data_IF_159795132387
#
_entry.id   IF_159795132387
#
_cell.length_a   1.000
_cell.length_b   1.000
_cell.length_c   1.000
_cell.angle_alpha   90.00
_cell.angle_beta   90.00
_cell.angle_gamma   90.00
#
_symmetry.space_group_name_H-M   'P 1'
#
loop_
_entity.id
_entity.type
_entity.pdbx_description
1 polymer ?
#
# COMPACT_ATOMS: atom_id res chain seq x y z
N UNK A 1 19.74 -23.92 -5.93
CA UNK A 1 18.58 -24.62 -6.06
C UNK A 1 17.72 -25.06 -5.00
N UNK A 2 17.57 -23.85 -4.67
CA UNK A 2 16.35 -24.00 -2.90
C UNK A 2 15.36 -23.06 -2.62
N UNK A 3 15.07 -21.98 -3.53
CA UNK A 3 14.72 -20.48 -3.51
C UNK A 3 12.73 -20.87 -4.09
N UNK A 4 12.93 -21.83 -5.18
CA UNK A 4 11.85 -22.31 -6.52
C UNK A 4 10.45 -22.97 -5.29
N UNK A 5 11.07 -23.26 -4.41
CA UNK A 5 8.98 -24.28 -3.68
C UNK A 5 8.67 -23.35 -3.16
N UNK A 6 8.95 -22.19 -2.66
CA UNK A 6 7.78 -21.42 -1.48
C UNK A 6 6.89 -20.63 -2.12
N UNK A 7 7.06 -20.48 -3.51
CA UNK A 7 6.10 -19.24 -4.16
C UNK A 7 4.83 -20.19 -4.98
N UNK A 8 4.94 -21.67 -5.56
CA UNK A 8 4.39 -22.21 -5.78
C UNK A 8 2.47 -23.00 -5.31
N UNK A 9 2.63 -22.90 -4.27
CA UNK A 9 1.36 -23.28 -3.45
C UNK A 9 0.31 -21.90 -3.13
N UNK A 10 1.00 -20.67 -3.51
CA UNK A 10 -0.13 -19.77 -3.07
C UNK A 10 -0.95 -18.96 -4.27
N UNK A 11 -0.49 -19.02 -5.46
CA UNK A 11 -0.82 -18.27 -6.40
C UNK A 11 -1.04 -19.38 -7.50
N UNK A 12 -2.39 -19.94 -7.91
CA UNK A 12 -2.65 -20.41 -9.04
C UNK A 12 -2.99 -19.18 -9.57
N UNK A 13 -2.49 -19.22 -11.14
CA UNK A 13 -3.07 -18.35 -12.31
C UNK A 13 -2.60 -19.02 -13.87
N UNK A 14 -3.59 -19.01 -13.91
CA UNK A 14 -3.25 -18.53 -15.92
C UNK A 14 -4.25 -17.01 -15.97
N UNK A 15 -4.15 -16.14 -16.43
CA UNK A 15 -2.98 -15.53 -17.93
C UNK A 15 -3.83 -15.44 -18.59
N UNK A 16 -3.67 -13.88 -18.95
CA UNK A 16 -3.24 -13.13 -20.60
C UNK A 16 -3.80 -11.51 -20.26
N UNK A 17 -3.10 -10.96 -21.42
CA UNK A 17 -2.41 -9.77 -21.77
C UNK A 17 -3.67 -8.10 -21.96
N UNK A 18 -3.44 -6.83 -21.85
CA UNK A 18 -4.00 -6.52 -22.83
C UNK A 18 -4.35 -5.05 -22.42
N UNK A 19 -3.86 -3.92 -22.92
CA UNK A 19 -4.08 -2.47 -23.27
C UNK A 19 -3.98 -1.32 -22.13
N UNK A 20 -3.75 -0.14 -22.13
CA UNK A 20 -3.28 0.80 -21.47
C UNK A 20 -4.93 1.61 -21.19
N UNK A 21 -5.08 2.27 -20.11
CA UNK A 21 -6.59 2.86 -19.69
C UNK A 21 -6.37 4.23 -19.11
N UNK A 22 -6.73 5.63 -19.10
CA UNK A 22 -6.95 6.25 -18.04
C UNK A 22 -7.26 6.43 -17.03
N UNK A 23 -6.44 7.07 -15.79
CA UNK A 23 -6.60 7.11 -14.22
C UNK A 23 -8.02 7.69 -13.82
N UNK A 24 -9.29 7.47 -14.11
CA UNK A 24 -10.85 8.23 -13.86
C UNK A 24 -11.58 7.24 -12.79
N UNK A 25 -11.87 7.76 -11.76
CA UNK A 25 -12.58 7.01 -11.16
C UNK A 25 -14.30 7.15 -11.72
N UNK A 26 -14.08 5.87 -12.26
CA UNK A 26 -15.56 5.49 -12.21
C UNK A 26 -16.12 5.37 -11.15
N UNK A 27 -17.28 5.93 -10.82
CA UNK A 27 -18.06 6.13 -9.35
C UNK A 27 -18.92 4.90 -9.57
N UNK A 28 -18.51 3.35 -9.43
CA UNK A 28 -19.41 2.37 -9.71
C UNK A 28 -19.98 1.98 -8.73
N UNK A 29 -21.41 1.66 -8.20
CA UNK A 29 -22.13 1.50 -8.02
C UNK A 29 -22.52 -0.47 -7.71
N UNK A 30 -21.71 -0.96 -6.97
CA UNK A 30 -21.61 -2.43 -6.52
C UNK A 30 -22.35 -2.25 -5.24
N UNK A 31 -23.21 -3.38 -5.07
CA UNK A 31 -24.05 -3.67 -3.73
C UNK A 31 -23.25 -4.54 -2.44
N UNK A 32 -23.58 -4.74 -1.22
CA UNK A 32 -22.76 -5.39 -0.52
C UNK A 32 -21.98 -6.34 -0.55
N UNK A 33 -20.75 -6.67 -1.04
CA UNK A 33 -19.96 -7.81 -0.33
C UNK A 33 -18.99 -7.82 0.51
N UNK A 34 -19.64 -7.89 1.63
CA UNK A 34 -18.57 -8.44 2.75
C UNK A 34 -16.93 -7.52 2.88
N UNK A 35 -17.02 -6.28 2.73
CA UNK A 35 -16.27 -4.87 2.48
C UNK A 35 -15.63 -4.81 4.31
N UNK A 36 -14.14 -4.63 4.62
CA UNK A 36 -13.68 -4.35 5.90
C UNK A 36 -13.99 -2.79 5.71
N UNK A 37 -13.36 -2.11 6.65
CA UNK A 37 -13.17 -1.04 6.39
C UNK A 37 -12.60 -0.30 5.56
N UNK A 38 -11.43 -1.17 5.59
CA UNK A 38 -10.05 -0.52 3.77
C UNK A 38 -10.82 -0.42 3.12
N UNK A 39 -11.65 -1.55 2.39
CA UNK A 39 -12.55 -1.86 1.48
C UNK A 39 -12.85 -0.07 0.77
N UNK A 40 -13.92 -0.30 1.93
CA UNK A 40 -14.92 0.83 2.16
C UNK A 40 -14.15 2.16 1.61
N UNK A 41 -12.75 2.30 2.25
CA UNK A 41 -12.29 3.25 2.35
C UNK A 41 -11.08 3.37 0.78
N UNK A 42 -11.82 2.30 -0.15
CA UNK A 42 -10.62 2.60 -1.16
C UNK A 42 -8.97 2.15 -1.12
N UNK A 43 -8.59 1.99 0.17
CA UNK A 43 -7.45 1.84 0.41
C UNK A 43 -6.60 0.34 -0.22
N UNK A 44 -7.49 -0.20 -0.64
CA UNK A 44 -6.88 -1.66 -0.94
C UNK A 44 -6.55 -1.24 -2.52
N UNK A 45 -7.01 0.12 -3.17
CA UNK A 45 -6.60 0.59 -4.49
C UNK A 45 -5.36 1.21 -4.21
N UNK A 46 -4.56 1.63 -3.22
CA UNK A 46 -3.61 2.92 -3.01
C UNK A 46 -2.02 2.26 -3.90
N UNK A 47 -1.92 1.31 -3.76
CA UNK A 47 -0.54 1.18 -4.76
C UNK A 47 -0.68 1.52 -6.15
N UNK A 48 -2.11 1.42 -6.88
CA UNK A 48 -2.29 1.59 -8.20
C UNK A 48 -2.57 3.50 -8.09
N UNK A 49 -2.88 3.80 -7.24
CA UNK A 49 -2.85 5.53 -7.28
C UNK A 49 -1.52 6.03 -7.13
N UNK A 50 -0.46 5.62 -6.39
CA UNK A 50 1.06 6.00 -6.09
C UNK A 50 1.73 5.21 -7.56
N UNK A 51 1.25 3.98 -8.52
CA UNK A 51 1.59 3.64 -9.53
C UNK A 51 1.31 5.03 -10.54
N UNK A 52 0.08 5.44 -10.55
CA UNK A 52 -0.26 6.71 -11.85
C UNK A 52 0.07 7.93 -11.28
N UNK A 53 0.49 8.15 -10.08
CA UNK A 53 1.09 9.46 -9.64
C UNK A 53 2.25 9.91 -9.56
N UNK A 54 3.49 8.25 -9.45
CA UNK A 54 4.52 8.54 -9.22
C UNK A 54 4.90 7.34 -10.00
N UNK A 55 5.12 7.34 -11.35
CA UNK A 55 5.60 5.92 -11.90
C UNK A 55 7.08 5.40 -11.87
N UNK A 56 7.69 6.32 -11.31
CA UNK A 56 9.45 5.96 -10.91
C UNK A 56 9.37 4.70 -10.18
N UNK A 57 7.60 4.37 -9.12
CA UNK A 57 7.69 3.55 -8.14
C UNK A 57 7.44 2.05 -8.33
N UNK A 58 7.20 2.03 -10.07
CA UNK A 58 6.62 1.10 -10.43
C UNK A 58 7.64 0.00 -10.93
N UNK A 59 8.94 0.33 -10.89
CA UNK A 59 10.24 0.01 -11.07
C UNK A 59 10.61 -1.10 -9.41
N UNK A 60 9.70 -0.64 -8.50
CA UNK A 60 9.84 -2.27 -7.71
C UNK A 60 8.82 -3.31 -7.93
N UNK A 61 7.94 -3.25 -8.67
CA UNK A 61 6.65 -3.87 -9.35
C UNK A 61 6.88 -4.81 -10.56
N UNK A 62 8.05 -5.13 -11.32
CA UNK A 62 8.00 -5.83 -12.32
C UNK A 62 7.18 -6.82 -12.59
N UNK A 63 6.90 -7.91 -11.40
CA UNK A 63 6.45 -8.78 -12.44
C UNK A 63 4.67 -8.49 -11.54
N UNK A 64 4.42 -7.56 -11.67
CA UNK A 64 2.97 -7.37 -10.81
C UNK A 64 2.32 -6.72 -12.61
N UNK A 65 1.26 -7.44 -12.89
CA UNK A 65 0.36 -7.08 -13.07
C UNK A 65 -0.30 -5.24 -13.23
N UNK A 66 0.23 -4.50 -13.31
CA UNK A 66 0.02 -2.93 -12.68
C UNK A 66 -1.41 -2.78 -13.18
N UNK A 67 -2.31 -3.04 -14.68
CA UNK A 67 -3.57 -2.41 -14.61
C UNK A 67 -4.61 -2.13 -13.43
N UNK A 68 -5.04 -1.21 -14.30
CA UNK A 68 -6.57 -1.22 -12.69
C UNK A 68 -6.97 -1.85 -12.11
N UNK A 69 -7.34 -2.48 -11.13
CA UNK A 69 -8.03 -3.63 -10.23
C UNK A 69 -7.36 -4.59 -10.39
N UNK A 70 -6.02 -5.08 -10.60
CA UNK A 70 -5.40 -6.04 -10.57
C UNK A 70 -5.44 -6.75 -9.39
N UNK A 71 -5.42 -8.49 -9.56
CA UNK A 71 -5.54 -8.84 -7.90
C UNK A 71 -4.39 -8.51 -7.25
N UNK A 72 -3.48 -8.73 -7.70
CA UNK A 72 -2.09 -8.40 -7.18
C UNK A 72 -1.82 -6.91 -6.60
N UNK A 73 -2.66 -5.68 -7.30
CA UNK A 73 -2.95 -4.73 -6.75
C UNK A 73 -3.39 -4.80 -5.24
N UNK A 74 -4.52 -5.35 -5.47
CA UNK A 74 -5.80 -5.24 -4.33
C UNK A 74 -5.59 -6.39 -3.37
N UNK A 75 -4.75 -7.05 -3.39
CA UNK A 75 -3.76 -8.15 -2.41
C UNK A 75 -2.89 -7.46 -1.73
N UNK A 76 -1.46 -6.87 -2.15
CA UNK A 76 -0.49 -6.33 -1.55
C UNK A 76 -1.50 -4.63 -1.60
N UNK A 77 -1.93 -4.11 -1.75
CA UNK A 77 -2.91 -3.22 -1.06
C UNK A 77 -3.22 -3.54 0.35
N UNK A 78 -4.16 -4.36 0.40
CA UNK A 78 -4.31 -5.21 1.83
C UNK A 78 -3.31 -5.43 3.01
N UNK A 79 -1.74 -6.17 1.95
CA UNK A 79 -1.03 -6.44 2.97
C UNK A 79 -0.34 -5.10 3.07
N UNK A 80 -0.32 -3.73 2.89
CA UNK A 80 -0.40 -2.75 3.10
C UNK A 80 -0.84 -2.03 4.35
N UNK A 81 -2.15 -1.81 4.05
CA UNK A 81 -3.43 -0.87 4.66
C UNK A 81 -3.68 -1.99 6.18
N UNK A 82 -3.42 -3.12 5.98
CA UNK A 82 -2.94 -4.41 6.97
C UNK A 82 -1.50 -3.73 8.19
N UNK A 83 -0.58 -4.01 7.44
CA UNK A 83 0.86 -3.14 8.40
C UNK A 83 0.63 -2.36 8.74
N UNK A 84 -0.28 -1.11 8.13
CA UNK A 84 -0.33 0.18 8.71
C UNK A 84 -2.05 0.11 9.91
N UNK A 85 -2.77 -0.71 9.90
CA UNK A 85 -3.63 -1.51 11.16
C UNK A 85 -3.05 -1.81 12.29
N UNK A 86 -2.08 -2.99 11.86
CA UNK A 86 -1.04 -3.36 13.35
C UNK A 86 -0.07 -2.22 13.40
N UNK A 87 0.01 -1.35 12.65
CA UNK A 87 0.85 -0.30 13.80
C UNK A 87 0.27 0.45 14.56
N UNK A 88 -1.65 0.85 14.08
CA UNK A 88 -2.13 1.56 14.96
C UNK A 88 -2.32 1.18 16.23
N UNK A 89 -2.46 -0.50 15.70
CA UNK A 89 -2.75 -1.33 17.30
C UNK A 89 -1.42 -1.30 18.48
N UNK A 90 -0.14 -0.54 18.06
CA UNK A 90 1.28 -0.91 18.48
C UNK A 90 2.09 0.24 18.47
N UNK A 91 1.28 1.53 18.53
CA UNK A 91 1.73 3.27 18.46
C UNK A 91 3.01 3.27 19.46
N UNK A 92 3.09 2.82 20.29
CA UNK A 92 4.24 2.34 21.85
C UNK A 92 5.07 1.39 21.15
N UNK A 93 5.26 0.63 20.48
CA UNK A 93 6.12 -0.14 20.30
C UNK A 93 6.38 -0.58 18.12
N UNK A 94 6.11 0.46 17.57
CA UNK A 94 6.17 0.49 16.01
C UNK A 94 7.22 -0.69 15.78
N UNK A 95 8.85 0.15 16.29
CA UNK A 95 9.99 -0.95 15.90
C UNK A 95 10.12 -2.30 16.02
N UNK A 96 9.34 -2.82 16.97
CA UNK A 96 9.76 -4.24 17.10
C UNK A 96 7.54 -5.12 16.02
N UNK A 97 6.90 -4.23 16.15
CA UNK A 97 5.94 -4.50 15.09
C UNK A 97 5.87 -4.40 13.85
N UNK A 98 6.68 -3.59 13.59
CA UNK A 98 7.09 -3.33 11.85
C UNK A 98 8.88 -4.00 11.50
N UNK A 99 9.62 -4.61 12.59
CA UNK A 99 11.08 -5.30 12.37
C UNK A 99 11.11 -5.81 11.05
N UNK A 100 9.90 -7.06 11.01
CA UNK A 100 10.21 -7.94 9.77
C UNK A 100 10.09 -7.25 8.90
N UNK A 101 8.80 -5.98 8.48
CA UNK A 101 9.44 -5.49 7.28
C UNK A 101 9.96 -4.18 7.34
N UNK A 102 10.38 -3.85 8.03
CA UNK A 102 11.66 -3.32 8.24
C UNK A 102 12.73 -3.65 7.50
N UNK A 103 13.27 -5.18 7.91
CA UNK A 103 14.37 -5.80 6.96
C UNK A 103 13.77 -6.43 5.71
N UNK A 104 12.83 -6.28 5.57
CA UNK A 104 12.12 -6.97 3.81
C UNK A 104 12.34 -5.76 3.40
N UNK A 105 11.84 -4.85 3.74
CA UNK A 105 12.11 -3.13 2.68
C UNK A 105 13.65 -2.92 2.73
N UNK A 106 14.63 -2.77 3.22
CA UNK A 106 16.19 -2.88 3.69
C UNK A 106 16.73 -3.55 2.94
N UNK A 107 16.57 -4.89 3.34
CA UNK A 107 17.77 -5.64 2.46
C UNK A 107 17.13 -6.75 1.06
N UNK A 108 16.19 -6.71 1.40
CA UNK A 108 15.91 -7.52 -0.25
C UNK A 108 15.11 -6.64 -1.18
N UNK A 109 14.28 -5.65 -0.59
CA UNK A 109 13.92 -4.96 -1.74
C UNK A 109 14.07 -3.73 -1.70
N UNK A 110 15.39 -3.31 -1.03
CA UNK A 110 16.32 -1.85 -1.17
C UNK A 110 15.49 -0.59 -1.35
N UNK A 111 13.76 -0.55 -1.21
CA UNK A 111 13.26 0.18 -1.32
C UNK A 111 13.82 1.78 -0.94
N UNK A 112 13.90 3.14 -1.76
CA UNK A 112 14.38 3.96 -1.43
C UNK A 112 13.49 4.97 -0.44
N UNK A 113 14.05 5.05 1.10
CA UNK A 113 13.29 5.79 1.71
C UNK A 113 12.33 6.69 1.50
N UNK A 114 13.10 7.89 0.39
CA UNK A 114 11.99 8.38 -0.48
C UNK A 114 10.51 7.87 -0.92
N UNK A 115 10.52 7.09 -1.45
CA UNK A 115 9.07 6.50 -1.75
C UNK A 115 8.22 5.84 -0.34
N UNK A 116 8.48 5.85 0.52
CA UNK A 116 7.55 5.84 1.60
C UNK A 116 6.75 6.75 2.39
N UNK A 117 7.65 8.06 2.17
CA UNK A 117 6.53 9.72 1.52
C UNK A 117 5.71 9.70 0.90
N UNK A 118 5.75 9.51 -0.39
CA UNK A 118 5.19 9.49 -1.23
C UNK A 118 4.33 8.27 -1.36
N UNK A 119 4.05 7.20 -0.56
CA UNK A 119 3.24 6.19 -0.41
C UNK A 119 2.16 7.26 1.06
N UNK A 120 2.78 7.52 1.70
CA UNK A 120 2.28 8.11 3.14
C UNK A 120 1.13 9.59 2.21
N UNK A 121 1.90 10.77 1.11
CA UNK A 121 1.12 11.16 0.47
C UNK A 121 -0.21 10.73 0.11
N UNK A 122 0.00 9.78 -1.20
CA UNK A 122 -0.89 9.12 -1.26
C UNK A 122 -2.08 8.63 -0.66
N UNK A 123 -1.81 7.85 0.55
CA UNK A 123 -2.71 7.60 1.93
C UNK A 123 -3.57 8.60 2.21
N UNK A 124 -2.66 9.94 2.57
CA UNK A 124 -3.82 11.19 3.21
C UNK A 124 -4.51 11.48 1.88
N UNK A 125 -4.18 11.83 0.48
CA UNK A 125 -5.06 12.15 -0.16
C UNK A 125 -6.51 11.08 -0.60
N UNK A 126 -6.31 9.52 -0.06
CA UNK A 126 -7.43 8.51 -0.24
C UNK A 126 -8.50 8.77 1.23
N UNK A 127 -7.29 9.53 2.26
CA UNK A 127 -7.98 9.92 3.39
C UNK A 127 -9.27 11.15 3.02
N UNK A 128 -8.54 12.02 2.58
CA UNK A 128 -9.09 13.35 2.47
C UNK A 128 -10.61 13.41 1.30
N UNK A 129 -10.10 12.28 0.35
CA UNK A 129 -11.39 11.68 -0.15
C UNK A 129 -12.28 11.14 0.12
N UNK A 130 -12.07 10.16 1.36
CA UNK A 130 -13.17 9.47 1.51
C UNK A 130 -13.89 10.24 2.66
N UNK A 131 -13.29 10.76 3.94
CA UNK A 131 -13.27 11.24 4.87
C UNK A 131 -13.90 12.65 4.53
N UNK A 132 -13.27 13.18 3.52
CA UNK A 132 -14.24 14.80 2.89
C UNK A 132 -14.25 15.80 4.17
N UNK A 133 -15.44 16.30 4.63
CA UNK A 133 -15.33 17.47 5.83
C UNK A 133 -14.59 17.11 7.01
N UNK A 134 -14.72 15.39 7.36
CA UNK A 134 -14.14 14.86 8.47
C UNK A 134 -12.82 14.82 8.20
N UNK A 135 -11.83 14.65 7.49
CA UNK A 135 -11.03 15.17 7.20
C UNK A 135 -10.11 16.63 7.97
N UNK A 136 -10.45 16.99 8.66
CA UNK A 136 -10.09 18.11 10.05
C UNK A 136 -8.47 18.19 9.78
N UNK A 137 -7.92 19.76 9.54
CA UNK A 137 -6.86 19.99 10.05
C UNK A 137 -5.93 19.19 11.25
N UNK A 138 -6.61 18.63 12.11
CA UNK A 138 -5.83 17.85 13.27
C UNK A 138 -6.26 15.96 12.78
N UNK A 139 -6.43 16.14 12.33
CA UNK A 139 -6.95 14.78 11.86
C UNK A 139 -5.77 14.19 10.90
N UNK A 140 -5.53 15.50 9.64
CA UNK A 140 -4.38 15.84 8.70
C UNK A 140 -3.05 15.13 9.63
N UNK A 141 -2.52 16.28 10.66
CA UNK A 141 -1.32 16.09 11.45
C UNK A 141 -1.41 14.95 12.03
N UNK A 142 -2.52 14.29 12.76
CA UNK A 142 -2.33 13.03 13.66
C UNK A 142 -1.96 12.10 12.09
N UNK A 143 -2.70 12.17 11.07
CA UNK A 143 -1.92 10.88 10.21
C UNK A 143 -0.59 11.35 9.28
N UNK A 144 -0.06 12.21 9.31
CA UNK A 144 0.77 12.98 9.03
C UNK A 144 2.07 12.33 9.84
N UNK A 145 1.96 12.89 11.22
CA UNK A 145 3.00 12.64 12.11
C UNK A 145 3.00 11.11 12.93
N UNK A 146 1.47 10.35 12.72
CA UNK A 146 1.74 8.64 12.20
C UNK A 146 2.37 8.10 10.82
N UNK A 147 2.22 8.24 9.92
CA UNK A 147 2.99 7.81 8.44
C UNK A 147 4.50 7.81 8.68
N UNK A 148 4.55 9.20 9.30
CA UNK A 148 6.31 9.65 9.01
C UNK A 148 6.79 8.54 10.19
N UNK A 149 6.03 8.57 11.62
CA UNK A 149 6.93 7.48 11.97
C UNK A 149 6.97 5.96 12.00
N UNK A 150 5.70 5.30 11.31
CA UNK A 150 6.00 4.63 10.30
C UNK A 150 7.30 4.77 9.06
N UNK A 151 7.32 5.88 8.30
CA UNK A 151 8.07 5.55 7.06
C UNK A 151 9.52 5.83 7.72
N UNK A 152 9.99 6.24 8.87
CA UNK A 152 11.25 6.16 9.59
C UNK A 152 11.60 4.86 10.20
N UNK A 153 10.38 4.35 11.23
CA UNK A 153 10.95 2.47 11.15
C UNK A 153 11.01 1.84 10.22
N UNK A 154 10.26 1.88 8.88
CA UNK A 154 10.29 0.88 7.32
C UNK A 154 12.14 1.20 7.09
N UNK A 155 12.72 2.36 7.07
CA UNK A 155 13.96 2.73 7.29
C UNK A 155 14.61 3.08 7.84
N UNK A 156 14.73 2.25 9.18
CA UNK A 156 15.88 2.31 10.08
C UNK A 156 16.48 1.31 10.23
N UNK A 157 17.21 0.43 9.17
CA UNK A 157 17.75 -0.99 8.82
C UNK A 157 18.74 0.01 7.55
N UNK A 158 18.17 1.03 6.99
CA UNK A 158 19.46 1.71 6.02
C UNK A 158 20.23 2.67 6.58
N UNK A 159 20.49 2.59 8.33
CA UNK A 159 21.27 3.65 8.56
C UNK A 159 22.04 2.55 10.10
#
# INVERSE_FOLDING_TARGET
MTQLRCWTELLGAPGQEGAGYPCRPARGSHGPQGGGLWDSLSLTSLPGRMFCVYPSTKTYFPHFDLHHDSEQIRHHGKKVVGALGDAVRHLDNLSATLSELSNLHAYNLRVDPVNFKLLSHCFQVVLGVHLGREYTPQVHVAYDKFLAAVSAVLAEKYR
#
